data_IF_952568560493
#
_entry.id   IF_952568560493
#
_cell.length_a   1.000
_cell.length_b   1.000
_cell.length_c   1.000
_cell.angle_alpha   90.00
_cell.angle_beta   90.00
_cell.angle_gamma   90.00
#
_symmetry.space_group_name_H-M   'P 1'
#
loop_
_entity.id
_entity.type
_entity.pdbx_description
1 polymer ?
#
# COMPACT_ATOMS: atom_id res chain seq x y z
N UNK A 1 -35.80 -38.47 -18.45
CA UNK A 1 -35.19 -37.54 -17.10
C UNK A 1 -33.98 -38.06 -17.04
N UNK A 2 -33.12 -38.73 -18.01
CA UNK A 2 -31.68 -38.95 -17.54
C UNK A 2 -30.99 -37.38 -18.08
N UNK A 3 -31.44 -36.70 -19.25
CA UNK A 3 -30.18 -35.50 -19.66
C UNK A 3 -30.47 -34.86 -19.01
N UNK A 4 -31.46 -34.11 -18.06
CA UNK A 4 -31.43 -33.13 -17.03
C UNK A 4 -30.30 -33.27 -16.12
N UNK A 5 -30.19 -34.52 -15.55
CA UNK A 5 -29.12 -34.37 -14.55
C UNK A 5 -27.51 -34.25 -14.95
N UNK A 6 -26.98 -34.58 -15.92
CA UNK A 6 -25.54 -34.26 -16.47
C UNK A 6 -25.60 -33.03 -16.74
N UNK A 7 -26.43 -32.45 -17.30
CA UNK A 7 -26.46 -30.38 -17.18
C UNK A 7 -26.25 -29.64 -15.78
N UNK A 8 -26.34 -30.49 -14.43
CA UNK A 8 -26.97 -30.18 -13.50
C UNK A 8 -25.35 -30.30 -12.74
N UNK A 9 -24.51 -31.39 -13.23
CA UNK A 9 -23.41 -31.50 -12.69
C UNK A 9 -22.02 -30.80 -13.54
N UNK A 10 -22.44 -30.39 -14.85
CA UNK A 10 -21.46 -29.46 -15.00
C UNK A 10 -21.00 -27.89 -14.35
N UNK A 11 -22.12 -27.12 -14.33
CA UNK A 11 -22.39 -25.90 -13.72
C UNK A 11 -21.94 -26.25 -12.21
N UNK A 12 -22.18 -26.84 -11.58
CA UNK A 12 -21.15 -27.41 -10.45
C UNK A 12 -19.81 -27.52 -10.21
N UNK A 13 -19.30 -28.27 -11.64
CA UNK A 13 -17.85 -28.40 -12.05
C UNK A 13 -17.14 -27.03 -12.28
N UNK A 14 -17.87 -26.21 -13.04
CA UNK A 14 -17.45 -25.02 -13.73
C UNK A 14 -17.34 -23.81 -12.48
N UNK A 15 -17.91 -24.08 -11.54
CA UNK A 15 -17.95 -22.97 -10.31
C UNK A 15 -17.11 -23.30 -9.03
N UNK A 16 -16.50 -24.76 -9.03
CA UNK A 16 -15.79 -25.28 -8.25
C UNK A 16 -14.10 -25.74 -8.95
N UNK A 17 -14.18 -25.03 -10.25
CA UNK A 17 -13.10 -24.43 -11.13
C UNK A 17 -12.64 -23.30 -10.92
N UNK A 18 -13.64 -22.11 -11.20
CA UNK A 18 -13.42 -20.54 -11.13
C UNK A 18 -12.88 -20.32 -9.25
N UNK A 19 -13.96 -21.05 -8.63
CA UNK A 19 -13.16 -20.52 -7.16
C UNK A 19 -11.63 -21.12 -6.97
N UNK A 20 -11.47 -22.23 -7.35
CA UNK A 20 -10.26 -22.85 -7.09
C UNK A 20 -8.98 -22.08 -8.26
N UNK A 21 -9.27 -21.35 -8.99
CA UNK A 21 -8.44 -20.78 -10.07
C UNK A 21 -8.56 -19.03 -9.47
N UNK A 22 -9.32 -18.41 -8.63
CA UNK A 22 -9.84 -17.42 -8.33
C UNK A 22 -9.12 -17.73 -6.69
N UNK A 23 -8.86 -18.83 -6.03
CA UNK A 23 -8.17 -18.97 -4.68
C UNK A 23 -6.97 -18.78 -5.11
N UNK A 24 -6.22 -19.98 -6.14
CA UNK A 24 -5.01 -19.70 -6.44
C UNK A 24 -4.12 -18.05 -6.95
N UNK A 25 -5.09 -17.55 -7.35
CA UNK A 25 -4.44 -16.21 -7.79
C UNK A 25 -4.78 -15.27 -6.60
N UNK A 26 -5.48 -15.33 -5.89
CA UNK A 26 -5.18 -14.87 -4.65
C UNK A 26 -4.27 -15.11 -3.78
N UNK A 27 -4.07 -16.67 -3.80
CA UNK A 27 -2.62 -16.62 -2.99
C UNK A 27 -1.80 -16.08 -3.26
N UNK A 28 -1.26 -17.06 -4.98
CA UNK A 28 -0.15 -16.00 -5.22
C UNK A 28 -0.18 -14.33 -5.22
N UNK A 29 -0.99 -13.60 -5.42
CA UNK A 29 -0.94 -12.37 -5.18
C UNK A 29 -0.82 -12.02 -3.78
N UNK A 30 -1.50 -12.40 -2.52
CA UNK A 30 -1.30 -12.30 -1.11
C UNK A 30 0.41 -12.80 -0.87
N UNK A 31 0.69 -13.70 -1.41
CA UNK A 31 2.14 -13.94 -1.31
C UNK A 31 3.37 -12.75 -1.52
N UNK A 32 2.95 -12.28 -2.85
CA UNK A 32 3.79 -11.15 -3.34
C UNK A 32 3.76 -9.95 -2.51
N UNK A 33 2.28 -9.39 -2.09
CA UNK A 33 1.60 -8.29 -1.25
C UNK A 33 2.21 -8.42 0.07
N UNK A 34 2.59 -9.79 0.73
CA UNK A 34 3.13 -9.79 2.06
C UNK A 34 4.62 -9.41 1.67
N UNK A 35 4.86 -10.10 0.86
CA UNK A 35 6.61 -9.86 0.74
C UNK A 35 6.96 -8.80 0.38
N UNK A 36 5.84 -7.81 -0.36
CA UNK A 36 6.50 -6.63 -0.55
C UNK A 36 6.11 -5.51 0.73
N UNK A 37 5.31 -5.96 1.37
CA UNK A 37 5.36 -5.24 2.54
C UNK A 37 6.09 -5.39 3.44
N UNK A 38 6.89 -6.63 3.49
CA UNK A 38 7.97 -6.96 4.42
C UNK A 38 9.30 -6.13 3.65
N UNK A 39 9.36 -5.94 2.49
CA UNK A 39 10.65 -5.35 2.00
C UNK A 39 10.28 -3.42 2.64
N UNK A 40 9.39 -3.10 2.35
CA UNK A 40 8.42 -1.62 2.40
C UNK A 40 8.87 -1.30 3.96
N UNK A 41 8.41 -2.44 4.57
CA UNK A 41 8.63 -2.60 6.54
C UNK A 41 10.34 -2.07 6.70
N UNK A 42 10.82 -2.92 5.39
CA UNK A 42 12.34 -3.24 6.46
C UNK A 42 13.20 -1.19 5.94
N UNK A 43 12.70 -0.78 4.79
CA UNK A 43 13.22 0.43 4.82
C UNK A 43 12.09 1.52 5.28
N UNK A 44 11.57 1.41 6.35
CA UNK A 44 10.61 2.24 7.01
C UNK A 44 11.27 2.91 7.52
N UNK A 45 12.31 3.12 8.48
CA UNK A 45 12.92 4.09 9.28
C UNK A 45 13.76 4.99 8.02
N UNK A 46 14.42 4.55 7.50
CA UNK A 46 15.05 5.09 6.64
C UNK A 46 14.58 6.24 5.91
N UNK A 47 13.38 5.40 5.09
CA UNK A 47 12.27 6.36 4.38
C UNK A 47 11.46 7.80 5.32
N UNK A 48 11.51 7.50 6.79
CA UNK A 48 10.65 8.49 7.98
C UNK A 48 12.18 9.28 7.99
N UNK A 49 13.19 9.20 8.24
CA UNK A 49 14.37 10.09 8.55
C UNK A 49 14.59 10.97 7.37
N UNK A 50 14.12 10.31 5.68
CA UNK A 50 14.16 11.37 4.80
C UNK A 50 13.24 12.41 4.77
N UNK A 51 12.02 11.47 5.14
CA UNK A 51 10.82 13.08 4.99
C UNK A 51 11.16 13.83 6.36
N UNK A 52 11.74 13.80 7.35
CA UNK A 52 11.95 14.38 8.32
C UNK A 52 12.91 15.48 8.04
N UNK A 53 14.01 14.77 7.91
CA UNK A 53 14.73 15.74 7.05
C UNK A 53 14.67 16.75 6.19
N UNK A 54 14.15 16.06 5.28
CA UNK A 54 13.95 17.34 3.83
C UNK A 54 12.92 17.72 4.36
N UNK A 55 11.56 17.69 5.27
CA UNK A 55 10.30 18.09 4.99
C UNK A 55 9.85 18.99 6.46
N UNK A 56 10.01 20.38 6.61
CA UNK A 56 9.90 20.90 7.66
C UNK A 56 8.27 20.40 8.25
N UNK A 57 7.61 19.78 9.70
CA UNK A 57 6.78 19.12 10.38
C UNK A 57 5.73 20.09 10.40
N UNK A 58 5.96 21.40 9.67
CA UNK A 58 4.65 22.02 9.75
C UNK A 58 4.33 22.21 8.06
N UNK A 59 5.18 22.11 7.54
CA UNK A 59 4.52 21.76 5.86
C UNK A 59 3.99 20.22 6.20
N UNK A 60 4.14 19.36 6.89
CA UNK A 60 3.22 18.29 6.86
C UNK A 60 1.97 18.39 7.07
N UNK A 61 0.89 17.85 6.59
CA UNK A 61 -0.15 17.36 7.25
C UNK A 61 -0.32 16.47 8.51
N UNK A 62 -0.81 16.92 9.53
CA UNK A 62 -0.54 16.77 10.43
C UNK A 62 -0.96 15.11 11.00
N UNK A 63 -1.82 14.42 10.24
CA UNK A 63 -1.96 13.52 10.63
C UNK A 63 -0.75 12.34 9.52
N UNK A 64 0.15 12.98 9.11
CA UNK A 64 1.36 12.29 8.29
C UNK A 64 2.04 11.95 9.06
N UNK A 65 2.61 13.31 10.04
CA UNK A 65 3.49 13.39 11.16
C UNK A 65 3.14 12.39 12.42
N UNK A 66 1.91 12.27 12.35
CA UNK A 66 1.39 11.28 13.38
C UNK A 66 1.30 9.68 13.13
N UNK A 67 1.25 9.41 11.90
CA UNK A 67 1.40 8.24 10.92
C UNK A 67 3.30 7.95 11.24
N UNK A 68 3.89 8.80 10.74
CA UNK A 68 5.26 8.40 11.09
C UNK A 68 5.73 8.11 12.42
N UNK A 69 5.36 8.96 13.29
CA UNK A 69 5.49 8.70 14.60
C UNK A 69 5.12 7.24 15.77
N UNK A 70 3.97 7.02 15.41
CA UNK A 70 3.47 5.71 15.33
C UNK A 70 3.72 4.59 14.72
N UNK A 71 4.36 4.66 13.52
CA UNK A 71 5.10 3.63 13.35
C UNK A 71 6.53 3.25 13.50
N UNK A 72 7.42 4.27 13.59
CA UNK A 72 8.71 4.77 14.24
C UNK A 72 8.76 3.71 15.55
N UNK A 73 7.86 4.48 16.80
CA UNK A 73 7.65 3.90 18.12
C UNK A 73 7.63 2.38 17.53
N UNK A 74 7.21 1.60 16.57
CA UNK A 74 6.77 -0.28 16.62
C UNK A 74 8.08 -0.50 16.26
N UNK A 75 9.11 0.05 15.75
CA UNK A 75 10.39 -0.50 15.54
C UNK A 75 11.45 -0.16 16.37
N UNK A 76 11.22 0.85 17.40
CA UNK A 76 11.53 1.25 18.81
C UNK A 76 10.95 -0.24 19.93
N UNK A 77 10.19 -0.36 19.97
CA UNK A 77 9.17 -1.37 20.60
C UNK A 77 8.96 -2.80 20.33
N UNK A 78 9.43 -3.69 18.71
CA UNK A 78 9.45 -4.78 18.88
C UNK A 78 10.81 -5.14 18.11
N UNK A 79 11.52 -6.07 18.23
CA UNK A 79 12.15 -6.49 17.20
C UNK A 79 11.57 -7.17 16.49
N UNK A 80 9.95 -7.66 15.76
CA UNK A 80 9.81 -7.99 14.53
C UNK A 80 7.80 -7.49 15.04
N UNK A 81 7.66 -6.98 13.07
CA UNK A 81 5.94 -6.66 13.44
C UNK A 81 5.26 -7.67 13.07
N UNK A 82 4.28 -7.72 13.67
CA UNK A 82 3.05 -8.51 12.75
C UNK A 82 2.69 -8.27 11.30
N UNK A 83 1.65 -9.55 10.89
CA UNK A 83 1.27 -9.50 9.44
C UNK A 83 0.30 -8.18 9.45
N UNK A 84 0.06 -7.99 10.43
CA UNK A 84 -1.15 -6.38 10.71
C UNK A 84 -0.35 -5.17 10.22
N UNK A 85 0.88 -5.05 11.28
CA UNK A 85 1.02 -4.16 11.05
C UNK A 85 2.00 -3.95 9.63
N UNK A 86 2.91 -5.19 9.13
CA UNK A 86 3.68 -4.84 7.73
C UNK A 86 1.87 -4.64 6.91
N UNK A 87 1.11 -5.06 6.92
CA UNK A 87 -0.24 -4.94 5.94
C UNK A 87 -0.45 -3.05 6.14
N UNK A 88 -0.27 -2.44 7.91
CA UNK A 88 -0.49 -1.35 7.72
C UNK A 88 -0.15 0.00 7.18
N UNK A 89 1.81 -0.02 7.30
CA UNK A 89 2.38 0.38 6.81
C UNK A 89 2.92 0.71 5.50
N UNK A 90 2.57 -0.56 4.60
CA UNK A 90 2.03 -0.48 3.49
C UNK A 90 1.24 0.02 2.87
N UNK A 91 -0.11 -0.05 3.25
CA UNK A 91 -1.00 0.76 3.32
C UNK A 91 -1.00 2.41 3.23
N UNK A 92 -0.78 3.22 5.01
CA UNK A 92 0.25 3.79 4.92
C UNK A 92 1.05 4.90 3.98
N UNK A 93 2.47 3.94 3.41
CA UNK A 93 3.28 4.68 2.68
C UNK A 93 2.47 5.05 1.21
N UNK A 94 1.58 4.36 0.77
CA UNK A 94 0.97 4.04 -0.29
C UNK A 94 0.33 5.44 -0.47
N UNK A 95 -0.76 5.54 0.50
CA UNK A 95 -1.40 6.87 1.27
C UNK A 95 -0.59 7.85 2.02
N UNK A 96 0.46 8.28 1.92
CA UNK A 96 1.33 9.28 2.02
C UNK A 96 1.84 9.35 1.21
N UNK A 97 2.18 9.24 -0.06
CA UNK A 97 3.18 9.74 -1.29
C UNK A 97 2.55 11.18 -1.49
N UNK A 98 1.00 11.29 -1.77
CA UNK A 98 0.40 12.50 -2.48
C UNK A 98 1.03 13.61 -1.83
N UNK A 99 0.29 13.39 -0.37
CA UNK A 99 0.92 14.96 0.57
C UNK A 99 2.61 15.10 0.80
N UNK A 100 3.37 14.18 1.10
CA UNK A 100 4.78 14.33 1.47
C UNK A 100 5.33 14.47 -0.48
N UNK A 101 5.12 14.06 -1.89
CA UNK A 101 5.59 14.73 -2.36
C UNK A 101 5.18 16.23 -2.47
N UNK A 102 3.54 16.33 -2.84
CA UNK A 102 3.17 17.73 -2.93
C UNK A 102 3.66 18.48 -1.88
N UNK A 103 4.01 18.56 -0.85
CA UNK A 103 5.16 19.35 0.60
C UNK A 103 6.32 19.34 0.07
N UNK A 104 7.23 18.40 -0.29
CA UNK A 104 8.82 18.79 -1.31
C UNK A 104 8.53 19.17 -2.31
N UNK A 105 7.48 19.48 -3.14
CA UNK A 105 7.52 20.22 -4.57
C UNK A 105 7.22 21.72 -4.20
N UNK A 106 6.76 22.06 -2.92
CA UNK A 106 6.43 23.25 -2.48
C UNK A 106 7.64 23.90 -1.77
N UNK A 107 8.15 23.20 -0.84
CA UNK A 107 9.27 23.92 -0.46
C UNK A 107 11.00 23.61 -1.87
N UNK A 108 11.35 23.12 -2.48
CA UNK A 108 11.90 23.13 -2.85
C UNK A 108 11.70 23.68 -4.77
N UNK A 109 10.33 23.18 -5.15
CA UNK A 109 10.61 23.62 -6.04
C UNK A 109 8.80 24.55 -6.53
N UNK A 110 8.87 25.56 -5.84
CA UNK A 110 7.68 26.53 -5.95
C UNK A 110 7.55 27.16 -7.24
N UNK A 111 6.39 26.54 -7.50
CA UNK A 111 5.99 27.01 -8.77
C UNK A 111 5.59 25.78 -10.16
N UNK A 112 6.39 24.49 -9.46
CA UNK A 112 5.81 23.25 -10.50
C UNK A 112 4.69 22.69 -10.51
N UNK A 113 3.90 22.96 -9.30
CA UNK A 113 2.48 22.13 -9.26
C UNK A 113 1.22 23.27 -9.52
N UNK A 114 0.65 23.06 -10.50
CA UNK A 114 -0.87 23.08 -10.87
C UNK A 114 -1.65 21.58 -10.10
N UNK A 115 -2.73 21.70 -9.79
CA UNK A 115 -3.29 20.80 -9.09
C UNK A 115 -3.27 19.59 -10.15
N UNK A 116 -3.59 20.00 -11.43
CA UNK A 116 -3.67 19.20 -12.81
C UNK A 116 -2.48 17.88 -12.60
N UNK A 117 -1.04 18.12 -11.85
CA UNK A 117 0.24 17.43 -12.07
C UNK A 117 0.36 16.81 -11.00
N UNK A 118 -0.39 17.22 -10.41
CA UNK A 118 -0.46 16.29 -9.03
C UNK A 118 -1.01 14.84 -8.83
N UNK A 119 -2.32 14.72 -9.84
CA UNK A 119 -3.00 13.96 -9.95
C UNK A 119 -2.29 13.26 -11.25
N UNK A 120 -1.51 13.59 -12.18
CA UNK A 120 -0.71 12.63 -12.89
C UNK A 120 0.15 11.92 -12.46
N UNK A 121 0.81 12.87 -11.05
CA UNK A 121 1.97 11.97 -10.39
C UNK A 121 1.13 10.58 -9.90
N UNK A 122 0.43 11.00 -9.22
CA UNK A 122 -0.30 9.77 -8.35
C UNK A 122 -0.81 8.61 -9.36
N UNK A 123 -1.31 9.09 -10.81
CA UNK A 123 -1.35 7.55 -11.48
C UNK A 123 -0.37 6.87 -12.01
N UNK A 124 0.44 7.94 -12.03
CA UNK A 124 2.40 7.14 -12.80
C UNK A 124 2.30 6.10 -11.77
N UNK A 125 1.86 6.57 -10.29
CA UNK A 125 2.52 5.43 -9.48
C UNK A 125 1.55 4.19 -9.15
N UNK A 126 0.56 4.34 -9.67
CA UNK A 126 -0.50 3.78 -9.57
C UNK A 126 -1.88 3.75 -8.35
N UNK A 127 -1.60 4.95 -8.41
CA UNK A 127 -2.89 5.80 -7.37
C UNK A 127 -3.63 6.66 -7.99
#
# INVERSE_FOLDING_TARGET
MKTIIIILCLSLAGCAGAVKDIGKDYAAASKELKQFAKITSADWLFGSGIIRGAIPEDALPKWVVSELDKIDAWFEAHTSLTDKQLGYILGVRIRMAAPVIKAAIQQYAPGILSIAEVATVLAFIGL
#
